data_IF_876144040107
#
_entry.id   IF_876144040107
#
_cell.length_a   1.000
_cell.length_b   1.000
_cell.length_c   1.000
_cell.angle_alpha   90.00
_cell.angle_beta   90.00
_cell.angle_gamma   90.00
#
_symmetry.space_group_name_H-M   'P 1'
#
loop_
_entity.id
_entity.type
_entity.pdbx_description
1 polymer ?
#
# COMPACT_ATOMS: atom_id res chain seq x y z
N UNK A 1 20.16 32.38 8.88
CA UNK A 1 19.12 32.95 7.71
C UNK A 1 18.54 31.98 6.65
N UNK A 2 17.63 31.35 5.97
CA UNK A 2 17.12 30.80 5.29
C UNK A 2 18.03 29.27 4.85
N UNK A 3 17.58 28.45 5.75
CA UNK A 3 17.33 26.85 5.48
C UNK A 3 16.42 26.50 3.81
N UNK A 4 16.42 27.59 3.07
CA UNK A 4 15.02 27.28 1.86
C UNK A 4 15.95 26.78 0.78
N UNK A 5 17.14 26.22 0.98
CA UNK A 5 17.59 25.73 -1.18
C UNK A 5 17.08 24.81 -1.40
N UNK A 6 16.98 23.35 -0.36
CA UNK A 6 17.14 22.29 -0.68
C UNK A 6 15.65 21.72 -0.93
N UNK A 7 14.52 22.52 -1.39
CA UNK A 7 13.51 22.07 -1.77
C UNK A 7 13.02 22.60 -3.41
N UNK A 8 14.30 22.92 -3.73
CA UNK A 8 14.34 23.24 -4.91
C UNK A 8 14.43 21.99 -6.45
N UNK A 9 14.57 21.13 -6.17
CA UNK A 9 14.90 20.41 -7.12
C UNK A 9 14.32 18.89 -7.12
N UNK A 10 13.13 18.72 -6.64
CA UNK A 10 12.30 17.72 -6.80
C UNK A 10 11.54 17.12 -7.91
N UNK A 11 12.24 15.84 -8.73
CA UNK A 11 11.41 16.11 -9.92
C UNK A 11 9.70 15.55 -9.90
N UNK A 12 8.55 15.89 -10.74
CA UNK A 12 7.50 15.57 -10.91
C UNK A 12 7.16 14.33 -10.03
N UNK A 13 6.20 14.15 -8.94
CA UNK A 13 6.03 12.86 -8.46
C UNK A 13 6.72 12.75 -7.25
N UNK A 14 8.25 12.75 -7.16
CA UNK A 14 9.02 12.38 -5.88
C UNK A 14 8.73 13.18 -4.73
N UNK A 15 7.84 14.21 -4.24
CA UNK A 15 7.27 14.10 -2.77
C UNK A 15 6.19 13.09 -2.57
N UNK A 16 5.58 13.42 -3.87
CA UNK A 16 4.20 12.29 -3.51
C UNK A 16 4.98 10.61 -3.01
N UNK A 17 6.32 10.09 -3.60
CA UNK A 17 6.72 8.56 -3.90
C UNK A 17 7.40 8.89 -2.04
N UNK A 18 8.27 9.91 -2.04
CA UNK A 18 8.13 10.31 -0.16
C UNK A 18 7.30 10.23 0.56
N UNK A 19 5.97 10.52 0.50
CA UNK A 19 4.82 10.18 1.14
C UNK A 19 3.79 8.80 1.03
N UNK A 20 3.91 8.53 0.09
CA UNK A 20 3.54 6.76 -0.17
C UNK A 20 4.66 6.18 0.53
N UNK A 21 5.72 5.81 0.32
CA UNK A 21 6.39 5.25 1.37
C UNK A 21 6.07 4.81 2.38
N UNK A 22 5.88 5.83 3.89
CA UNK A 22 5.18 6.11 4.60
C UNK A 22 4.03 4.98 4.83
N UNK A 23 3.20 5.35 4.03
CA UNK A 23 1.71 4.90 4.52
C UNK A 23 2.07 3.80 3.57
N UNK A 24 2.62 3.12 2.46
CA UNK A 24 3.28 1.99 2.18
C UNK A 24 3.65 0.57 3.38
N UNK A 25 4.24 1.22 4.40
CA UNK A 25 5.03 0.49 5.24
C UNK A 25 4.05 0.26 6.03
N UNK A 26 3.30 0.82 6.53
CA UNK A 26 2.21 1.19 7.87
C UNK A 26 1.28 0.36 7.44
N UNK A 27 0.92 0.09 6.25
CA UNK A 27 -0.37 -0.75 5.49
C UNK A 27 0.43 -2.16 5.01
N UNK A 28 1.71 -2.31 5.01
CA UNK A 28 2.33 -3.60 5.47
C UNK A 28 1.74 -4.22 6.59
N UNK A 29 2.57 -3.52 7.35
CA UNK A 29 2.33 -4.24 8.63
C UNK A 29 1.48 -4.34 9.30
N UNK A 30 0.27 -3.62 8.96
CA UNK A 30 -1.24 -3.59 9.17
C UNK A 30 -1.64 -4.92 8.72
N UNK A 31 -1.90 -5.39 7.12
CA UNK A 31 -2.05 -6.09 6.32
C UNK A 31 -1.27 -7.50 7.20
N UNK A 32 -0.11 -7.77 7.36
CA UNK A 32 1.03 -9.00 7.95
C UNK A 32 -0.01 -9.08 9.54
N UNK A 33 -0.37 -7.82 10.15
CA UNK A 33 -1.03 -8.11 11.61
C UNK A 33 -2.25 -8.83 11.23
N UNK A 34 -2.88 -8.33 10.03
CA UNK A 34 -4.52 -9.00 10.21
C UNK A 34 -4.05 -10.68 9.16
N UNK A 35 -3.47 -10.66 8.81
CA UNK A 35 -3.08 -12.17 7.78
C UNK A 35 -3.21 -12.88 9.08
N UNK A 36 -2.16 -12.39 10.56
CA UNK A 36 -1.72 -13.10 11.71
C UNK A 36 -2.91 -13.20 12.25
N UNK A 37 -3.76 -12.53 12.70
CA UNK A 37 -4.48 -12.37 13.47
C UNK A 37 -5.29 -13.30 13.29
N UNK A 38 -6.16 -13.71 11.73
CA UNK A 38 -7.03 -14.32 10.83
C UNK A 38 -6.78 -15.08 10.18
N UNK A 39 -5.45 -15.74 10.10
CA UNK A 39 -4.84 -16.89 9.63
C UNK A 39 -5.53 -17.84 8.89
N UNK A 40 -7.02 -18.34 9.60
CA UNK A 40 -7.82 -19.21 9.03
C UNK A 40 -9.04 -18.96 7.95
N UNK A 41 -9.21 -17.27 8.21
CA UNK A 41 -9.82 -16.61 7.26
C UNK A 41 -9.66 -16.31 5.85
N UNK A 42 -8.32 -15.64 6.02
CA UNK A 42 -7.56 -15.04 5.00
C UNK A 42 -7.01 -16.36 4.67
N UNK A 43 -6.48 -17.51 4.67
CA UNK A 43 -6.05 -19.21 4.38
C UNK A 43 -7.40 -19.36 3.17
N UNK A 44 -8.48 -19.29 3.56
CA UNK A 44 -9.85 -19.47 2.39
C UNK A 44 -10.04 -18.04 1.66
N UNK A 45 -9.91 -17.10 1.59
CA UNK A 45 -10.34 -16.26 0.74
C UNK A 45 -9.26 -15.17 0.20
N UNK A 46 -7.92 -15.45 0.60
CA UNK A 46 -6.95 -14.28 0.51
C UNK A 46 -5.61 -14.96 -0.22
N UNK A 47 -5.34 -16.33 -0.47
CA UNK A 47 -4.42 -16.88 -1.09
C UNK A 47 -3.72 -15.71 -2.50
N UNK A 48 -4.72 -14.78 -2.80
CA UNK A 48 -4.09 -14.03 -3.86
C UNK A 48 -3.23 -12.77 -2.80
N UNK A 49 -4.20 -12.35 -1.77
CA UNK A 49 -3.33 -11.51 -0.72
C UNK A 49 -1.76 -11.93 -0.36
N UNK A 50 -2.07 -13.08 0.26
CA UNK A 50 -0.75 -13.78 0.58
C UNK A 50 0.58 -13.58 -0.55
N UNK A 51 0.74 -13.62 -1.78
CA UNK A 51 1.32 -13.91 -2.69
C UNK A 51 1.21 -12.68 -3.07
N UNK A 52 0.67 -11.23 -3.31
CA UNK A 52 0.58 -9.99 -3.40
C UNK A 52 1.63 -9.28 -2.43
N UNK A 53 1.27 -9.27 -1.10
CA UNK A 53 1.89 -9.01 -0.11
C UNK A 53 3.02 -9.03 -0.08
N UNK A 54 3.80 -10.51 -0.11
CA UNK A 54 5.21 -11.09 -0.26
C UNK A 54 5.99 -10.31 -0.97
N UNK A 55 5.54 -10.12 -2.41
CA UNK A 55 6.02 -9.15 -3.73
C UNK A 55 6.19 -7.71 -3.62
N UNK A 56 5.02 -7.20 -3.09
CA UNK A 56 5.37 -5.92 -2.35
C UNK A 56 6.46 -5.95 -1.48
N UNK A 57 6.48 -6.31 -0.36
CA UNK A 57 6.88 -6.69 0.83
C UNK A 57 8.73 -7.10 0.42
N UNK A 58 9.27 -7.51 -0.48
CA UNK A 58 9.77 -7.71 -1.40
C UNK A 58 10.55 -6.59 -1.88
N UNK A 59 10.04 -5.84 -2.40
CA UNK A 59 9.91 -4.62 -3.18
C UNK A 59 9.81 -3.19 -2.40
N UNK A 60 9.37 -3.27 -1.32
CA UNK A 60 9.42 -1.78 -0.67
C UNK A 60 10.10 -0.47 -0.73
N UNK A 61 11.49 -0.86 -1.15
CA UNK A 61 12.24 0.14 -1.35
C UNK A 61 12.25 0.36 -2.94
N UNK A 62 11.67 -0.45 -3.19
CA UNK A 62 11.63 0.26 -4.72
C UNK A 62 10.10 0.84 -5.50
N UNK A 63 9.69 1.75 -4.66
CA UNK A 63 8.41 2.41 -4.55
C UNK A 63 7.96 2.70 -6.43
N UNK A 64 8.70 3.02 -7.28
CA UNK A 64 8.57 3.13 -8.63
C UNK A 64 7.81 1.41 -9.39
N UNK A 65 8.48 1.05 -8.80
CA UNK A 65 8.18 -0.52 -9.41
C UNK A 65 7.31 -0.67 -8.74
N UNK A 66 6.80 -0.88 -7.14
CA UNK A 66 5.77 -1.43 -6.74
C UNK A 66 4.50 -0.60 -7.13
N UNK A 67 4.48 0.79 -7.48
CA UNK A 67 3.52 1.52 -7.76
C UNK A 67 3.03 1.53 -9.45
N UNK A 68 3.94 0.67 -10.57
CA UNK A 68 3.66 0.49 -11.99
C UNK A 68 3.10 -1.29 -11.92
N UNK A 69 3.99 -1.92 -11.12
CA UNK A 69 3.86 -3.55 -11.69
C UNK A 69 2.72 -3.98 -10.27
N UNK A 70 3.16 -3.66 -8.94
CA UNK A 70 2.67 -4.33 -8.17
C UNK A 70 1.32 -4.11 -7.63
N UNK A 71 1.29 -2.62 -7.68
CA UNK A 71 -0.01 -1.71 -6.60
C UNK A 71 -1.39 -2.65 -6.95
N UNK A 72 -1.53 -2.36 -8.39
CA UNK A 72 -2.88 -2.67 -8.59
C UNK A 72 -3.65 -4.17 -8.17
N UNK A 73 -2.52 -5.38 -7.85
CA UNK A 73 -2.85 -6.05 -7.72
C UNK A 73 -2.69 -6.39 -6.23
N UNK A 74 -1.95 -5.91 -5.82
CA UNK A 74 -1.93 -5.92 -4.39
C UNK A 74 -3.12 -5.19 -3.06
N UNK A 75 -3.93 -4.16 -3.86
CA UNK A 75 -4.81 -3.70 -3.86
C UNK A 75 -6.59 -3.86 -3.94
N UNK A 76 -5.91 -4.83 -5.35
CA UNK A 76 -7.17 -5.84 -5.71
C UNK A 76 -7.71 -6.70 -4.62
N UNK A 77 -6.49 -7.38 -3.82
CA UNK A 77 -6.16 -8.27 -3.12
C UNK A 77 -6.86 -7.97 -1.51
N UNK A 78 -6.31 -6.47 -1.19
CA UNK A 78 -6.56 -6.56 -0.04
C UNK A 78 -8.53 -5.47 -0.37
N UNK A 79 -9.12 -5.70 -1.35
CA UNK A 79 -10.53 -5.44 -1.69
C UNK A 79 -11.38 -6.24 -1.59
N UNK A 80 -10.62 -7.55 -2.00
CA UNK A 80 -11.53 -8.80 -1.71
C UNK A 80 -11.44 -9.08 -0.43
N UNK A 81 -10.98 -9.13 0.81
CA UNK A 81 -10.67 -9.22 1.88
C UNK A 81 -12.01 -8.02 2.32
N UNK A 82 -11.79 -7.25 1.92
CA UNK A 82 -12.99 -6.06 2.96
C UNK A 82 -14.29 -6.55 2.47
N UNK A 83 -14.75 -7.19 1.55
CA UNK A 83 -16.18 -8.15 0.89
C UNK A 83 -16.01 -9.56 1.83
N UNK A 84 -15.17 -9.62 3.09
CA UNK A 84 -15.40 -10.85 4.06
C UNK A 84 -16.16 -10.19 4.88
N UNK A 85 -17.46 -10.70 5.12
CA UNK A 85 -18.02 -10.31 6.18
C UNK A 85 -17.10 -10.56 7.69
N UNK A 86 -16.23 -11.55 7.96
CA UNK A 86 -15.55 -11.94 9.17
C UNK A 86 -15.09 -10.85 9.50
N UNK A 87 -14.04 -9.79 8.20
CA UNK A 87 -12.89 -8.62 8.34
C UNK A 87 -13.11 -7.34 8.19
N UNK A 88 -14.72 -7.04 7.83
CA UNK A 88 -15.15 -5.97 7.03
C UNK A 88 -14.88 -4.84 8.36
N UNK A 89 -15.77 -5.22 9.66
CA UNK A 89 -14.70 -4.07 10.62
C UNK A 89 -13.64 -4.05 11.28
N UNK A 90 -12.19 -4.49 10.31
CA UNK A 90 -10.98 -4.82 10.92
C UNK A 90 -10.17 -3.75 9.83
N UNK A 91 -11.10 -3.43 8.34
CA UNK A 91 -10.32 -2.79 7.15
C UNK A 91 -10.28 -1.38 7.28
N UNK A 92 -10.98 -0.65 8.17
CA UNK A 92 -10.95 0.92 8.20
C UNK A 92 -9.60 1.87 7.69
N UNK A 93 -9.06 1.55 8.55
CA UNK A 93 -7.69 1.99 8.37
C UNK A 93 -7.09 1.03 6.94
N UNK A 94 -6.96 0.17 6.85
CA UNK A 94 -5.78 -0.73 5.89
C UNK A 94 -6.64 0.09 4.88
N UNK A 95 -8.53 0.27 4.76
CA UNK A 95 -8.85 0.93 3.22
C UNK A 95 -8.45 2.63 3.48
N UNK A 96 -8.31 3.22 4.53
CA UNK A 96 -8.04 4.43 4.42
C UNK A 96 -6.33 4.66 4.11
N UNK A 97 -5.57 3.81 4.02
CA UNK A 97 -4.27 3.66 3.63
C UNK A 97 -4.43 3.42 2.18
N UNK A 98 -4.83 2.59 1.81
CA UNK A 98 -5.05 2.29 0.42
C UNK A 98 -5.37 3.56 -0.15
N UNK A 99 -6.69 3.69 -0.15
CA UNK A 99 -7.41 5.33 -0.90
C UNK A 99 -6.43 6.44 -0.73
N UNK A 100 -5.09 6.77 0.24
CA UNK A 100 -4.61 7.53 0.24
C UNK A 100 -3.18 7.31 -0.35
N UNK A 101 -2.55 6.28 -1.00
CA UNK A 101 -1.60 5.66 -1.67
C UNK A 101 -1.91 6.12 -2.93
N UNK A 102 -3.35 5.51 -3.81
CA UNK A 102 -4.48 5.44 -4.96
C UNK A 102 -4.21 7.11 -5.22
N UNK A 103 -4.29 7.91 -4.45
CA UNK A 103 -4.47 9.38 -4.30
C UNK A 103 -2.94 9.97 -5.09
N UNK A 104 -1.99 9.71 -4.02
CA UNK A 104 -0.88 9.90 -3.83
C UNK A 104 -0.12 9.54 -5.53
N UNK A 105 -0.25 8.67 -6.06
CA UNK A 105 -0.20 7.54 -6.65
C UNK A 105 -0.67 8.43 -8.35
N UNK A 106 -2.01 8.45 -7.92
CA UNK A 106 -2.25 9.17 -9.40
C UNK A 106 -1.55 10.40 -9.48
N UNK A 107 -1.48 11.62 -8.43
CA UNK A 107 -0.57 12.83 -8.08
C UNK A 107 0.87 12.65 -9.24
N UNK A 108 1.57 11.24 -8.92
CA UNK A 108 2.63 11.34 -8.87
C UNK A 108 2.84 10.53 -11.14
N UNK A 109 1.75 10.56 -11.38
CA UNK A 109 1.56 10.42 -12.75
C UNK A 109 1.70 8.53 -13.15
N UNK A 110 1.57 7.91 -12.34
CA UNK A 110 1.33 6.30 -12.13
C UNK A 110 -0.35 6.51 -12.42
N UNK A 111 -0.40 5.55 -13.85
CA UNK A 111 -1.56 4.95 -14.46
C UNK A 111 -2.27 4.12 -14.17
#
# INVERSE_FOLDING_TARGET
>A
MSSSHSEELMKPGERQLVEIRSYLFNLLDAVNSLVESNRQVVNKVGAKLLVSLELVTMQRYNLELVMREYWGQFKSAIMDLANSPELKDKMDDILNMVNKIEELRKEAGFS
#
